data_IF_885087871372
#
_entry.id   IF_885087871372
#
_cell.length_a   1.000
_cell.length_b   1.000
_cell.length_c   1.000
_cell.angle_alpha   90.00
_cell.angle_beta   90.00
_cell.angle_gamma   90.00
#
_symmetry.space_group_name_H-M   'P 1'
#
loop_
_entity.id
_entity.type
_entity.pdbx_description
1 polymer ?
#
# COMPACT_ATOMS: atom_id res chain seq x y z
N UNK A 1 -11.37 -3.23 20.62
CA UNK A 1 -10.62 -4.19 19.76
C UNK A 1 -9.37 -2.91 19.69
N UNK A 2 -7.83 -4.05 20.12
CA UNK A 2 -6.87 -3.40 20.14
C UNK A 2 -5.86 -3.83 18.75
N UNK A 3 -5.31 -3.26 17.52
CA UNK A 3 -4.07 -3.60 17.14
C UNK A 3 -2.90 -3.50 17.33
N UNK A 4 -1.77 -3.89 17.25
CA UNK A 4 -0.44 -3.92 17.66
C UNK A 4 0.24 -4.21 16.73
N UNK A 5 1.62 -3.32 16.58
CA UNK A 5 2.69 -3.72 15.56
C UNK A 5 3.77 -3.73 16.34
N UNK A 6 5.09 -4.53 16.74
CA UNK A 6 6.23 -4.68 17.14
C UNK A 6 7.08 -3.87 16.35
N UNK A 7 7.36 -2.40 17.16
CA UNK A 7 8.19 -1.12 16.35
C UNK A 7 9.78 -1.62 15.80
N UNK A 8 9.75 -1.48 14.56
CA UNK A 8 11.47 -1.36 14.29
C UNK A 8 11.99 -2.92 14.38
N UNK A 9 11.20 -4.17 14.40
CA UNK A 9 11.03 -5.61 13.82
C UNK A 9 12.28 -5.87 12.82
N UNK A 10 11.59 -5.30 11.87
CA UNK A 10 12.92 -5.85 10.22
C UNK A 10 14.17 -5.29 10.55
N UNK A 11 13.99 -4.14 11.34
CA UNK A 11 15.68 -3.42 11.72
C UNK A 11 16.09 -4.27 12.45
N UNK A 12 15.56 -4.65 13.74
CA UNK A 12 16.07 -5.93 14.36
C UNK A 12 16.18 -6.99 14.15
N UNK A 13 15.63 -7.67 12.81
CA UNK A 13 15.87 -8.81 12.12
C UNK A 13 17.24 -8.43 11.37
N UNK A 14 17.40 -7.52 10.69
CA UNK A 14 18.48 -7.37 9.97
C UNK A 14 20.04 -6.99 10.17
N UNK A 15 19.83 -6.47 12.02
CA UNK A 15 21.06 -6.83 12.77
C UNK A 15 21.36 -7.85 13.47
N UNK A 16 20.05 -8.54 13.93
CA UNK A 16 20.33 -9.98 15.05
C UNK A 16 20.30 -11.02 14.08
N UNK A 17 19.59 -11.32 13.15
CA UNK A 17 19.13 -12.53 12.14
C UNK A 17 17.65 -12.92 12.73
N UNK A 18 17.06 -13.39 11.52
CA UNK A 18 15.64 -14.03 11.95
C UNK A 18 15.38 -15.26 13.17
N UNK A 19 16.52 -15.44 13.34
CA UNK A 19 16.28 -16.51 14.60
C UNK A 19 16.39 -16.30 15.33
N UNK A 20 16.67 -14.81 15.97
CA UNK A 20 16.47 -14.40 16.95
C UNK A 20 15.62 -13.18 16.86
N UNK A 21 14.89 -12.93 15.75
CA UNK A 21 13.37 -12.38 15.83
C UNK A 21 12.57 -13.14 16.50
N UNK A 22 12.03 -14.71 15.49
CA UNK A 22 11.44 -15.59 16.26
C UNK A 22 11.39 -15.56 17.68
N UNK A 23 12.44 -15.05 18.32
CA UNK A 23 12.80 -15.61 19.73
C UNK A 23 11.83 -14.37 20.06
N UNK A 24 12.34 -13.54 19.57
CA UNK A 24 11.56 -11.77 19.75
C UNK A 24 10.00 -11.91 20.28
N UNK A 25 9.48 -12.55 18.87
CA UNK A 25 8.19 -12.40 18.80
C UNK A 25 7.36 -13.70 19.40
N UNK A 26 8.01 -14.63 19.84
CA UNK A 26 7.74 -15.52 20.87
C UNK A 26 7.76 -15.01 22.18
N UNK A 27 8.69 -13.67 22.82
CA UNK A 27 8.33 -13.43 23.74
C UNK A 27 7.61 -12.28 24.16
N UNK A 28 7.13 -11.64 22.83
CA UNK A 28 6.38 -10.74 22.91
C UNK A 28 5.22 -11.29 23.17
N UNK A 29 4.62 -12.42 22.36
CA UNK A 29 3.54 -13.09 22.91
C UNK A 29 3.15 -13.78 23.82
N UNK A 30 4.38 -13.67 24.54
CA UNK A 30 3.95 -14.05 25.99
C UNK A 30 3.88 -12.95 26.53
N UNK A 31 4.83 -11.92 26.43
CA UNK A 31 4.34 -10.98 27.44
C UNK A 31 2.73 -10.51 27.13
N UNK A 32 2.35 -10.62 26.40
CA UNK A 32 0.87 -10.26 25.81
C UNK A 32 0.08 -11.24 26.59
N UNK A 33 -0.03 -12.17 26.22
CA UNK A 33 -0.53 -13.45 27.22
C UNK A 33 -0.77 -13.37 28.75
N UNK A 34 0.31 -13.29 29.29
CA UNK A 34 0.41 -13.03 31.13
C UNK A 34 -0.15 -11.48 31.18
N UNK A 35 -0.11 -10.40 30.27
CA UNK A 35 -0.71 -9.37 30.42
C UNK A 35 -2.09 -9.41 30.85
N UNK A 36 -2.97 -10.23 29.80
CA UNK A 36 -4.04 -10.39 29.43
C UNK A 36 -4.79 -11.27 30.47
N UNK A 37 -3.95 -12.19 31.57
CA UNK A 37 -4.10 -13.04 32.76
C UNK A 37 -5.22 -12.90 33.82
N UNK A 38 -6.21 -13.50 33.83
CA UNK A 38 -7.38 -12.93 34.93
C UNK A 38 -8.36 -11.70 34.37
N UNK A 39 -8.04 -11.26 32.99
CA UNK A 39 -8.91 -10.42 32.10
C UNK A 39 -10.02 -11.56 31.45
N UNK A 40 -11.07 -10.94 30.92
CA UNK A 40 -11.91 -11.70 29.89
C UNK A 40 -10.99 -11.19 28.25
N UNK A 41 -10.22 -10.98 28.13
CA UNK A 41 -9.46 -10.40 26.97
C UNK A 41 -8.76 -11.43 26.07
N UNK A 42 -8.63 -11.48 24.98
CA UNK A 42 -8.15 -12.59 24.07
C UNK A 42 -7.04 -12.07 23.30
N UNK A 43 -5.79 -12.37 23.09
CA UNK A 43 -4.49 -12.08 22.49
C UNK A 43 -4.46 -13.51 21.01
N UNK A 44 -4.34 -12.69 20.05
CA UNK A 44 -3.94 -13.48 18.83
C UNK A 44 -2.91 -12.63 17.70
N UNK A 45 -2.16 -13.23 17.40
CA UNK A 45 -1.18 -13.12 16.27
C UNK A 45 -1.95 -13.23 15.18
N UNK A 46 -1.89 -11.80 14.77
CA UNK A 46 -2.62 -11.78 13.32
C UNK A 46 -1.56 -11.53 11.99
N UNK A 47 -0.28 -11.33 12.05
CA UNK A 47 0.63 -11.26 11.01
C UNK A 47 1.73 -11.43 11.14
N UNK A 48 2.46 -10.92 10.48
CA UNK A 48 4.55 -11.05 10.68
C UNK A 48 4.63 -10.56 12.25
N UNK A 49 4.26 -9.27 12.45
CA UNK A 49 4.89 -8.69 13.70
C UNK A 49 3.76 -7.72 14.26
N UNK A 50 2.55 -8.34 13.97
CA UNK A 50 1.06 -7.73 14.11
C UNK A 50 0.53 -8.51 15.06
N UNK A 51 0.08 -8.04 15.98
CA UNK A 51 -0.77 -8.56 17.24
C UNK A 51 -2.26 -8.00 16.82
N UNK A 52 -3.42 -8.50 17.85
CA UNK A 52 -4.69 -8.03 18.42
C UNK A 52 -5.17 -8.55 19.77
N UNK A 53 -5.79 -7.80 20.40
CA UNK A 53 -6.08 -7.96 21.40
C UNK A 53 -7.61 -7.73 21.46
N UNK A 54 -8.50 -8.74 21.57
CA UNK A 54 -9.86 -8.61 21.73
C UNK A 54 -10.31 -8.11 23.07
N UNK A 55 -10.96 -7.07 23.35
CA UNK A 55 -11.46 -6.62 24.69
C UNK A 55 -12.94 -6.65 24.78
N UNK A 56 -13.51 -7.56 25.34
CA UNK A 56 -15.04 -7.26 25.20
C UNK A 56 -15.69 -6.66 27.04
N UNK A 57 -16.17 -5.86 26.50
CA UNK A 57 -17.08 -4.82 27.54
C UNK A 57 -16.39 -3.82 28.05
N UNK A 58 -15.27 -3.52 27.24
CA UNK A 58 -14.35 -2.65 27.74
C UNK A 58 -14.52 -0.93 26.62
N UNK A 59 -14.36 -0.17 27.58
CA UNK A 59 -14.78 0.96 26.64
C UNK A 59 -13.29 1.78 26.09
N UNK A 60 -13.33 2.33 25.19
CA UNK A 60 -11.78 2.92 24.88
C UNK A 60 -11.04 3.82 25.48
N UNK A 61 -10.73 4.17 26.47
CA UNK A 61 -10.85 4.72 28.05
C UNK A 61 -10.13 3.68 28.67
N UNK A 62 -10.55 2.85 28.90
CA UNK A 62 -10.43 1.36 29.86
C UNK A 62 -9.14 1.13 28.95
N UNK A 63 -9.43 0.37 27.48
CA UNK A 63 -8.24 -0.26 26.61
C UNK A 63 -7.00 0.85 26.66
N UNK A 64 -7.29 2.15 26.42
CA UNK A 64 -6.33 2.94 26.26
C UNK A 64 -5.24 3.01 27.42
N UNK A 65 -5.87 2.88 28.84
CA UNK A 65 -5.11 2.85 29.84
C UNK A 65 -4.33 1.54 30.05
N UNK A 66 -4.84 0.83 29.66
CA UNK A 66 -4.53 -1.04 29.64
C UNK A 66 -3.51 -1.18 28.84
N UNK A 67 -3.25 -0.56 27.96
CA UNK A 67 -2.47 -0.83 26.47
C UNK A 67 -1.34 0.41 26.80
N UNK A 68 -1.20 1.49 27.36
CA UNK A 68 -0.26 2.45 27.74
C UNK A 68 0.49 1.74 29.03
N UNK A 69 -0.26 1.13 29.93
CA UNK A 69 0.66 0.56 31.04
C UNK A 69 1.14 -0.62 30.50
N UNK A 70 1.06 -1.34 29.50
CA UNK A 70 1.34 -2.87 28.87
C UNK A 70 2.76 -2.04 28.09
N UNK A 71 2.52 -0.91 27.23
CA UNK A 71 3.48 -0.56 26.20
C UNK A 71 4.38 -0.25 27.18
N UNK A 72 4.68 0.38 28.03
CA UNK A 72 5.28 0.74 29.19
C UNK A 72 6.69 -0.30 29.71
N UNK A 73 5.55 -1.31 30.09
CA UNK A 73 6.32 -2.65 30.89
C UNK A 73 7.03 -3.00 29.98
N UNK A 74 6.89 -3.47 27.91
CA UNK A 74 7.56 -3.51 27.28
C UNK A 74 8.37 -2.98 26.88
N UNK A 75 8.55 -1.57 27.33
CA UNK A 75 9.67 -0.77 27.01
C UNK A 75 11.53 -0.75 28.48
N UNK A 76 9.53 -1.13 29.45
CA UNK A 76 11.43 -1.74 30.28
C UNK A 76 11.48 -2.73 30.28
N UNK A 77 11.72 -3.55 29.74
CA UNK A 77 11.76 -5.26 29.41
C UNK A 77 12.95 -5.22 28.69
N UNK A 78 13.83 -5.55 29.27
CA UNK A 78 14.84 -5.69 28.61
C UNK A 78 14.79 -7.15 27.58
N UNK A 79 15.81 -7.26 26.37
CA UNK A 79 15.40 -8.23 25.41
C UNK A 79 17.15 -8.21 24.59
N UNK A 80 17.35 -9.07 24.51
CA UNK A 80 18.64 -9.64 23.90
C UNK A 80 18.86 -8.81 22.24
N UNK A 81 19.84 -7.85 21.97
CA UNK A 81 19.88 -7.63 21.17
C UNK A 81 18.78 -6.66 20.61
N UNK A 82 18.26 -5.74 21.46
CA UNK A 82 17.87 -4.59 21.37
C UNK A 82 18.61 -3.13 21.19
N UNK A 83 19.92 -3.54 22.14
CA UNK A 83 20.61 -2.33 21.87
C UNK A 83 21.58 -2.03 20.63
N UNK A 84 21.08 -2.62 19.10
CA UNK A 84 21.08 -2.69 18.10
C UNK A 84 20.13 -1.87 17.47
N UNK A 85 18.93 -1.07 18.03
CA UNK A 85 18.01 -0.70 17.72
C UNK A 85 17.90 0.39 17.81
N UNK A 86 17.62 1.29 17.05
CA UNK A 86 17.10 2.90 17.82
C UNK A 86 17.24 3.95 18.83
N UNK A 87 16.47 2.95 19.96
CA UNK A 87 15.88 3.99 21.34
C UNK A 87 16.45 2.66 22.05
N UNK A 88 17.12 1.66 22.03
CA UNK A 88 17.60 0.53 22.84
C UNK A 88 16.77 -0.02 23.48
N UNK A 89 15.37 -0.23 22.82
CA UNK A 89 14.37 -0.57 24.64
C UNK A 89 13.74 -1.56 23.19
N UNK A 90 12.09 -2.40 23.53
CA UNK A 90 11.28 -2.56 22.81
C UNK A 90 10.21 -1.78 22.70
N UNK A 91 9.29 -1.72 21.70
CA UNK A 91 8.28 -0.87 21.64
C UNK A 91 7.42 -1.18 20.72
N UNK A 92 6.10 -1.29 21.03
CA UNK A 92 4.93 -1.04 19.73
C UNK A 92 4.01 0.00 19.50
N UNK A 93 3.64 0.27 18.30
CA UNK A 93 2.69 1.00 18.15
C UNK A 93 0.85 0.01 18.61
N UNK A 94 0.19 1.33 18.56
CA UNK A 94 -1.13 0.26 18.77
C UNK A 94 -1.96 1.55 18.49
N UNK A 95 -3.24 0.81 17.80
CA UNK A 95 -4.28 1.77 17.29
C UNK A 95 -5.86 0.53 17.95
N UNK A 96 -6.68 1.69 18.56
CA UNK A 96 -7.82 1.38 19.55
C UNK A 96 -9.17 1.59 18.77
N UNK A 97 -9.85 0.96 18.55
CA UNK A 97 -10.97 0.68 18.35
C UNK A 97 -12.59 0.63 18.88
N UNK A 98 -13.42 0.92 19.41
CA UNK A 98 -14.67 0.54 20.01
C UNK A 98 -15.55 0.19 19.32
N UNK A 99 -16.12 -0.93 19.27
CA UNK A 99 -17.34 -1.25 18.95
C UNK A 99 -18.87 -0.61 19.35
N UNK A 100 -19.13 0.50 17.91
CA UNK A 100 -20.36 1.35 17.88
C UNK A 100 -21.80 0.62 17.82
N UNK A 101 -23.01 1.18 18.32
CA UNK A 101 -24.07 0.58 18.47
C UNK A 101 -24.72 0.54 16.19
N UNK A 102 -24.27 1.00 15.53
CA UNK A 102 -24.31 1.42 14.04
C UNK A 102 -23.82 0.41 13.50
N UNK A 103 -22.47 -0.24 14.11
CA UNK A 103 -21.66 -1.02 13.65
C UNK A 103 -22.26 -2.52 13.70
N UNK A 104 -22.42 -2.77 11.90
CA UNK A 104 -22.90 -4.39 12.08
C UNK A 104 -22.05 -5.65 11.41
N UNK A 105 -20.64 -5.19 10.89
CA UNK A 105 -19.19 -5.87 10.23
C UNK A 105 -18.05 -5.80 11.63
N UNK A 106 -17.78 -7.08 11.40
CA UNK A 106 -16.43 -6.91 12.27
C UNK A 106 -15.02 -6.64 11.50
N UNK A 107 -15.03 -6.31 10.00
CA UNK A 107 -14.35 -5.71 9.14
C UNK A 107 -13.89 -4.23 9.54
N UNK A 108 -14.89 -3.66 9.79
CA UNK A 108 -15.25 -2.30 10.08
C UNK A 108 -14.41 -1.80 11.56
N UNK A 109 -14.41 -2.48 12.70
CA UNK A 109 -13.69 -2.60 13.60
C UNK A 109 -12.41 -2.52 13.76
N UNK A 110 -11.29 -3.89 12.91
CA UNK A 110 -10.65 -4.37 12.55
C UNK A 110 -9.82 -2.68 11.86
N UNK A 111 -10.53 -2.51 10.64
CA UNK A 111 -10.33 -1.76 9.97
C UNK A 111 -9.77 -0.06 10.33
N UNK A 112 -10.84 0.20 11.27
CA UNK A 112 -10.93 1.29 12.26
C UNK A 112 -9.74 1.36 13.45
N UNK A 113 -9.46 0.05 13.94
CA UNK A 113 -8.22 -0.25 14.86
C UNK A 113 -7.16 -0.34 14.09
N UNK A 114 -6.45 -0.45 12.67
CA UNK A 114 -5.51 -0.55 12.04
C UNK A 114 -5.43 0.81 11.66
N UNK A 115 -6.37 2.14 11.25
CA UNK A 115 -5.89 3.09 11.66
C UNK A 115 -5.39 4.17 12.53
N UNK A 116 -6.26 3.85 13.29
CA UNK A 116 -5.63 4.30 14.70
C UNK A 116 -3.92 3.34 14.38
N UNK A 117 -3.28 2.50 14.37
CA UNK A 117 -2.48 2.41 14.28
C UNK A 117 -1.41 2.17 13.76
N UNK A 118 -1.95 2.83 12.11
CA UNK A 118 -1.24 3.99 11.73
C UNK A 118 -0.76 5.05 12.28
N UNK A 119 -1.69 6.07 12.39
CA UNK A 119 -1.41 7.14 13.12
C UNK A 119 -0.04 6.96 14.53
N UNK A 120 -0.39 6.16 15.10
CA UNK A 120 0.31 5.81 16.02
C UNK A 120 2.11 5.49 15.45
N UNK A 121 2.34 4.78 14.60
CA UNK A 121 3.13 5.11 13.60
C UNK A 121 3.79 6.48 13.40
N UNK A 122 2.69 6.83 12.74
CA UNK A 122 3.27 8.32 11.86
C UNK A 122 3.61 9.24 13.01
N UNK A 123 2.91 9.05 14.20
CA UNK A 123 3.47 10.28 15.44
C UNK A 123 4.95 9.93 15.70
N UNK A 124 5.58 8.82 15.27
CA UNK A 124 6.89 8.65 16.23
C UNK A 124 7.14 7.38 16.58
N UNK A 125 6.18 6.37 16.62
CA UNK A 125 6.03 5.10 16.98
C UNK A 125 5.83 5.14 18.81
N UNK A 126 5.93 4.02 19.06
CA UNK A 126 5.98 3.83 20.61
C UNK A 126 4.99 4.73 21.45
N UNK A 127 3.52 3.93 20.82
CA UNK A 127 2.72 5.14 21.24
C UNK A 127 0.95 3.92 21.35
N UNK A 128 0.21 4.52 22.22
CA UNK A 128 -1.43 4.27 21.64
C UNK A 128 -2.20 5.23 20.87
N UNK A 129 -2.91 4.80 20.08
CA UNK A 129 -3.92 5.54 19.23
C UNK A 129 -4.94 5.37 19.65
N UNK A 130 -6.54 6.01 19.73
CA UNK A 130 -8.16 5.97 19.69
C UNK A 130 -7.99 6.27 18.49
N UNK A 131 -8.79 5.58 17.64
CA UNK A 131 -9.56 5.55 16.58
C UNK A 131 -10.90 6.87 16.70
N UNK A 132 -10.66 8.33 15.85
CA UNK A 132 -11.03 9.57 16.29
C UNK A 132 -11.69 9.64 14.74
N UNK A 133 -12.92 10.16 14.69
CA UNK A 133 -14.06 10.43 13.87
C UNK A 133 -13.24 11.66 12.88
N UNK A 134 -13.06 12.45 13.53
CA UNK A 134 -12.52 13.85 13.36
C UNK A 134 -11.29 14.06 12.66
N UNK A 135 -10.44 13.03 13.29
CA UNK A 135 -9.27 13.03 12.21
C UNK A 135 -9.23 12.25 10.92
N UNK A 136 -10.50 10.94 10.86
CA UNK A 136 -10.32 10.71 9.28
C UNK A 136 -11.08 11.71 8.87
N UNK A 137 -11.96 12.35 9.25
CA UNK A 137 -12.41 13.75 8.09
C UNK A 137 -11.80 14.65 7.72
N UNK A 138 -10.60 14.71 8.51
CA UNK A 138 -9.14 15.67 8.20
C UNK A 138 -8.24 14.71 7.21
N UNK A 139 -8.66 13.30 7.36
CA UNK A 139 -7.51 12.43 6.21
C UNK A 139 -8.52 12.74 4.90
N UNK A 140 -9.82 12.34 4.58
CA UNK A 140 -10.87 12.85 3.91
C UNK A 140 -10.61 14.03 3.25
N UNK A 141 -10.52 15.25 3.82
CA UNK A 141 -9.92 16.60 3.35
C UNK A 141 -8.91 16.80 2.98
N UNK A 142 -7.95 15.34 3.74
CA UNK A 142 -6.24 15.80 3.05
C UNK A 142 -6.19 15.39 1.85
N UNK A 143 -7.02 14.00 1.43
CA UNK A 143 -6.68 13.09 0.66
C UNK A 143 -7.27 13.91 -0.41
N UNK A 144 -8.33 14.59 -0.46
CA UNK A 144 -9.21 15.52 -1.47
C UNK A 144 -8.24 16.67 -1.99
N UNK A 145 -7.36 17.47 -0.59
CA UNK A 145 -6.45 18.61 -1.08
C UNK A 145 -5.31 17.69 -2.29
N UNK A 146 -4.49 16.54 -1.56
CA UNK A 146 -3.43 15.76 -2.22
C UNK A 146 -3.83 15.55 -3.30
N UNK A 147 -5.14 14.67 -3.73
CA UNK A 147 -5.53 14.69 -4.97
C UNK A 147 -5.84 15.96 -5.98
N UNK A 148 -6.23 17.07 -5.57
CA UNK A 148 -6.45 18.05 -6.11
C UNK A 148 -5.30 18.65 -6.45
N UNK A 149 -4.24 18.97 -5.95
CA UNK A 149 -2.73 19.19 -6.24
C UNK A 149 -2.18 18.12 -6.93
N UNK A 150 -2.12 16.63 -7.03
CA UNK A 150 -1.38 15.94 -7.80
C UNK A 150 -2.33 16.08 -9.17
N UNK A 151 -3.60 16.25 -9.18
CA UNK A 151 -4.27 16.73 -10.56
C UNK A 151 -3.87 17.87 -10.97
N UNK A 152 -3.18 19.09 -10.69
CA UNK A 152 -2.79 20.16 -11.16
C UNK A 152 -1.58 19.61 -12.07
N UNK A 153 -0.31 19.09 -11.34
CA UNK A 153 0.69 18.51 -12.03
C UNK A 153 0.04 17.90 -13.06
N UNK A 154 -0.44 16.72 -12.93
CA UNK A 154 -1.03 15.77 -14.23
C UNK A 154 -1.81 16.48 -15.31
N UNK A 155 -2.23 17.77 -14.74
CA UNK A 155 -2.92 18.45 -15.73
C UNK A 155 -1.71 19.19 -16.85
N UNK A 156 -0.60 19.90 -16.03
CA UNK A 156 0.62 20.44 -16.46
C UNK A 156 1.31 19.37 -17.56
N UNK A 157 1.43 18.21 -17.11
CA UNK A 157 1.49 17.06 -18.05
C UNK A 157 0.75 17.08 -19.85
N UNK A 158 -0.32 17.44 -19.39
CA UNK A 158 -1.11 17.75 -20.86
C UNK A 158 -0.48 18.69 -22.20
N UNK A 159 0.51 19.54 -21.17
CA UNK A 159 0.76 20.13 -22.67
C UNK A 159 2.56 19.53 -23.34
N UNK A 160 2.46 18.17 -22.44
CA UNK A 160 3.60 17.36 -23.43
C UNK A 160 3.37 16.44 -24.05
N UNK A 161 2.21 15.49 -23.45
CA UNK A 161 1.83 14.15 -23.64
C UNK A 161 0.33 14.18 -23.33
N UNK A 162 -0.84 14.38 -24.05
CA UNK A 162 -2.14 14.03 -23.89
C UNK A 162 -2.70 12.77 -23.97
N UNK A 163 -1.96 11.59 -24.16
CA UNK A 163 -1.96 10.41 -24.05
C UNK A 163 -1.57 9.67 -22.46
N UNK A 164 -0.56 10.16 -22.03
CA UNK A 164 -0.12 9.56 -20.59
C UNK A 164 -0.84 10.55 -19.78
N UNK A 165 -1.67 11.59 -19.71
CA UNK A 165 -2.91 12.40 -19.01
C UNK A 165 -3.89 11.17 -19.60
N UNK A 166 -4.69 11.21 -20.16
CA UNK A 166 -5.69 9.85 -20.60
C UNK A 166 -5.48 8.88 -19.53
N UNK A 167 -4.20 7.83 -19.79
CA UNK A 167 -3.64 6.73 -19.13
C UNK A 167 -3.59 6.84 -17.95
N UNK A 168 -3.13 7.89 -17.06
CA UNK A 168 -3.10 8.36 -15.55
C UNK A 168 -4.14 8.27 -14.62
N UNK A 169 -5.42 8.96 -16.30
CA UNK A 169 -6.61 8.83 -15.26
C UNK A 169 -7.22 7.91 -15.18
N UNK A 170 -7.28 6.73 -15.86
CA UNK A 170 -8.07 5.76 -16.05
C UNK A 170 -7.50 4.88 -15.33
N UNK A 171 -6.05 4.74 -15.28
CA UNK A 171 -4.99 3.96 -14.26
C UNK A 171 -5.73 4.40 -12.09
N UNK A 172 -5.95 5.41 -12.27
CA UNK A 172 -6.15 6.25 -11.50
C UNK A 172 -7.80 5.68 -10.84
N UNK A 173 -8.99 5.42 -12.02
CA UNK A 173 -10.20 4.76 -11.89
C UNK A 173 -10.14 3.08 -11.54
N UNK A 174 -8.91 2.90 -12.58
CA UNK A 174 -8.98 1.52 -12.01
C UNK A 174 -8.72 0.97 -10.26
N UNK A 175 -7.27 1.96 -10.39
CA UNK A 175 -6.88 1.92 -8.83
C UNK A 175 -7.85 1.70 -7.68
N UNK A 176 -9.01 3.07 -7.90
CA UNK A 176 -9.95 3.25 -7.24
C UNK A 176 -11.08 2.09 -7.17
N UNK A 177 -11.50 1.55 -8.15
CA UNK A 177 -12.02 0.46 -8.33
C UNK A 177 -11.77 -0.71 -7.17
N UNK A 178 -10.41 -1.22 -7.86
CA UNK A 178 -10.29 -2.42 -7.66
C UNK A 178 -9.49 -2.08 -6.12
N UNK A 179 -8.78 -1.52 -5.83
CA UNK A 179 -8.67 -1.34 -4.78
C UNK A 179 -9.43 -1.61 -3.40
N UNK A 180 -10.68 -0.51 -3.55
CA UNK A 180 -11.86 -1.24 -2.54
C UNK A 180 -11.85 -2.30 -2.56
N UNK A 181 -12.10 -3.06 -3.08
CA UNK A 181 -12.21 -4.37 -3.39
C UNK A 181 -11.17 -5.17 -2.59
N UNK A 182 -10.14 -4.56 -2.25
CA UNK A 182 -9.02 -5.51 -1.67
C UNK A 182 -9.23 -5.59 -0.02
N UNK A 183 -9.62 -6.40 0.48
CA UNK A 183 -9.99 -6.01 2.17
C UNK A 183 -8.81 -5.86 2.63
N UNK A 184 -7.86 -6.70 2.39
CA UNK A 184 -6.17 -6.71 3.10
C UNK A 184 -5.23 -5.15 3.07
N UNK A 185 -6.39 -4.23 1.87
CA UNK A 185 -5.73 -2.64 2.47
C UNK A 185 -6.08 -2.25 3.22
N UNK A 186 -5.71 -1.47 4.07
CA UNK A 186 -6.00 -0.17 4.97
C UNK A 186 -6.76 0.72 3.76
N UNK A 187 -7.09 1.89 4.43
CA UNK A 187 -7.95 3.44 4.17
C UNK A 187 -6.37 3.97 3.56
N UNK A 188 -5.03 3.84 3.99
CA UNK A 188 -4.12 4.60 3.95
C UNK A 188 -3.40 4.52 2.64
N UNK A 189 -3.96 2.91 2.36
CA UNK A 189 -2.92 1.73 1.32
C UNK A 189 -3.95 2.25 0.22
N UNK A 190 -4.93 2.50 0.06
CA UNK A 190 -6.42 2.57 -1.01
C UNK A 190 -5.93 3.73 -1.25
N UNK A 191 -5.58 4.86 -0.30
CA UNK A 191 -5.67 6.15 -0.71
C UNK A 191 -4.11 6.39 -1.25
N UNK A 192 -3.45 5.45 -1.07
CA UNK A 192 -1.47 6.05 -1.32
C UNK A 192 -1.73 5.21 -2.81
N UNK A 193 -2.26 4.15 -2.93
CA UNK A 193 -2.37 3.64 -4.56
C UNK A 193 -2.58 4.13 -5.17
N UNK A 194 -4.26 4.81 -5.18
CA UNK A 194 -4.58 5.81 -5.92
C UNK A 194 -3.95 7.28 -6.02
N UNK A 195 -3.92 7.72 -4.83
CA UNK A 195 -2.40 9.13 -5.37
C UNK A 195 -1.35 8.89 -6.32
N UNK A 196 -0.73 7.62 -5.95
CA UNK A 196 0.27 6.87 -6.59
C UNK A 196 0.01 6.48 -8.37
N UNK A 197 -1.32 5.81 -8.06
CA UNK A 197 -1.93 5.75 -9.39
C UNK A 197 -2.03 6.82 -10.40
N UNK A 198 -1.79 8.15 -10.16
CA UNK A 198 -2.68 9.03 -10.40
C UNK A 198 -1.03 9.79 -11.14
N UNK A 199 -0.07 9.69 -10.50
CA UNK A 199 1.39 10.63 -10.57
C UNK A 199 2.45 9.35 -10.76
N UNK A 200 2.12 7.76 -10.97
CA UNK A 200 3.06 7.23 -11.30
C UNK A 200 4.09 7.62 -12.36
N UNK A 201 3.86 8.17 -13.20
CA UNK A 201 4.34 8.20 -14.68
C UNK A 201 5.00 9.87 -14.81
N UNK A 202 4.85 10.74 -13.83
CA UNK A 202 5.37 12.00 -13.62
C UNK A 202 6.89 12.27 -14.41
N UNK A 203 7.46 11.07 -13.70
CA UNK A 203 8.95 11.10 -14.54
C UNK A 203 9.25 11.30 -15.62
N UNK A 204 7.84 10.96 -16.46
CA UNK A 204 7.63 11.11 -18.49
C UNK A 204 8.28 12.77 -18.61
N UNK A 205 8.18 13.67 -17.43
CA UNK A 205 8.88 15.55 -17.84
C UNK A 205 9.65 15.32 -18.08
N UNK A 206 10.58 14.55 -17.82
CA UNK A 206 12.10 14.56 -18.08
C UNK A 206 12.08 13.86 -19.60
N UNK A 207 11.63 13.31 -20.57
CA UNK A 207 11.91 12.19 -21.17
C UNK A 207 11.48 13.11 -22.73
N UNK A 208 12.66 13.56 -23.22
CA UNK A 208 12.95 14.04 -24.55
C UNK A 208 11.51 13.43 -25.65
N UNK A 209 11.05 15.04 -25.76
CA UNK A 209 9.76 15.12 -26.83
C UNK A 209 9.78 13.73 -27.90
N UNK A 210 10.76 14.03 -28.91
CA UNK A 210 11.00 12.93 -29.81
C UNK A 210 10.99 11.28 -29.64
N UNK A 211 11.59 11.26 -28.13
CA UNK A 211 11.72 9.98 -28.10
C UNK A 211 10.43 9.05 -27.49
N UNK A 212 9.71 10.07 -26.67
CA UNK A 212 8.09 9.84 -25.97
C UNK A 212 7.02 10.20 -26.96
N UNK A 213 6.98 10.30 -28.15
CA UNK A 213 6.28 10.46 -29.01
C UNK A 213 6.76 9.75 -30.11
N UNK A 214 7.52 9.00 -30.36
CA UNK A 214 8.54 8.13 -31.45
C UNK A 214 7.14 7.21 -32.22
N UNK A 215 7.27 7.48 -33.55
CA UNK A 215 6.43 6.88 -34.07
C UNK A 215 6.78 5.37 -34.64
N UNK A 216 7.78 4.67 -34.16
CA UNK A 216 8.20 3.37 -34.48
C UNK A 216 8.93 2.43 -33.51
N UNK A 217 9.65 1.28 -33.77
CA UNK A 217 10.17 0.64 -32.53
C UNK A 217 11.15 1.65 -32.10
N UNK A 218 11.25 1.63 -30.63
CA UNK A 218 12.16 2.70 -29.64
C UNK A 218 13.46 1.88 -30.02
N UNK A 219 14.94 2.47 -30.37
CA UNK A 219 16.21 2.20 -30.45
C UNK A 219 16.45 1.71 -28.67
N UNK A 220 17.69 0.75 -28.38
CA UNK A 220 17.84 0.83 -27.39
C UNK A 220 18.35 1.80 -26.41
N UNK A 221 18.57 2.64 -26.74
CA UNK A 221 19.39 3.66 -25.94
C UNK A 221 18.06 4.69 -25.90
N UNK A 222 17.31 4.62 -26.61
CA UNK A 222 15.88 5.52 -26.34
C UNK A 222 15.12 4.48 -24.92
N UNK A 223 15.08 3.57 -25.48
CA UNK A 223 14.19 2.15 -24.20
C UNK A 223 15.00 2.66 -23.15
N UNK A 224 16.17 2.82 -22.80
CA UNK A 224 16.91 3.17 -21.62
C UNK A 224 16.65 4.72 -21.06
N UNK A 225 16.03 5.69 -21.81
CA UNK A 225 15.91 6.81 -21.78
C UNK A 225 14.71 6.86 -20.91
N UNK A 226 13.86 5.89 -21.34
CA UNK A 226 12.12 6.20 -21.33
C UNK A 226 11.98 5.04 -19.71
N UNK A 227 13.07 3.85 -19.78
CA UNK A 227 13.50 3.59 -18.00
C UNK A 227 13.44 4.79 -17.12
N UNK A 228 14.12 5.40 -17.34
CA UNK A 228 14.48 6.61 -16.18
C UNK A 228 13.68 7.49 -16.09
N UNK A 229 12.33 7.52 -16.45
CA UNK A 229 11.16 8.15 -15.53
C UNK A 229 10.83 7.52 -14.45
N UNK A 230 11.40 6.02 -13.63
CA UNK A 230 10.54 6.08 -12.56
C UNK A 230 11.86 6.55 -11.59
N UNK A 231 12.77 6.71 -11.41
CA UNK A 231 14.23 7.38 -10.66
C UNK A 231 14.04 8.94 -10.82
N UNK A 232 13.16 9.79 -12.26
CA UNK A 232 13.05 10.99 -12.00
C UNK A 232 12.47 11.31 -11.46
N UNK A 233 10.91 10.40 -11.60
CA UNK A 233 9.33 10.58 -11.23
C UNK A 233 9.63 10.33 -9.90
N UNK A 234 10.67 9.95 -9.10
CA UNK A 234 11.51 9.69 -7.36
C UNK A 234 11.92 10.86 -6.78
N UNK A 235 12.71 11.02 -7.83
CA UNK A 235 13.38 12.71 -7.21
C UNK A 235 12.70 14.11 -7.55
N UNK A 236 11.66 14.01 -8.00
CA UNK A 236 10.74 15.35 -8.83
C UNK A 236 9.54 14.95 -7.01
N UNK A 237 9.14 13.80 -6.79
CA UNK A 237 8.28 13.79 -5.70
C UNK A 237 8.66 13.93 -4.45
N UNK A 238 10.27 13.47 -4.38
CA UNK A 238 11.02 13.16 -3.10
C UNK A 238 11.52 14.73 -2.06
N UNK A 239 11.18 15.98 -3.00
CA UNK A 239 11.32 17.33 -2.73
C UNK A 239 10.31 17.37 -1.64
N UNK A 240 9.00 17.07 -1.82
CA UNK A 240 7.67 17.10 -0.83
C UNK A 240 7.69 16.22 -0.67
N UNK A 241 8.30 15.53 1.01
CA UNK A 241 8.38 14.80 2.16
C UNK A 241 6.62 14.41 2.48
N UNK A 242 5.68 15.25 2.08
CA UNK A 242 3.69 14.40 2.20
C UNK A 242 4.02 13.49 1.53
N UNK A 243 4.97 13.36 0.72
CA UNK A 243 4.51 12.40 -0.77
C UNK A 243 5.38 10.85 -0.27
N UNK A 244 6.05 11.16 0.53
CA UNK A 244 7.11 9.90 1.00
C UNK A 244 6.55 8.19 0.33
N UNK A 245 5.45 8.14 1.06
CA UNK A 245 4.69 6.85 0.71
C UNK A 245 4.25 6.65 -0.65
N UNK A 246 4.40 7.73 -1.60
CA UNK A 246 4.06 7.86 -3.08
C UNK A 246 5.14 6.88 -3.76
N UNK A 247 6.43 7.39 -3.23
CA UNK A 247 7.85 7.21 -3.93
C UNK A 247 7.73 5.49 -4.07
N UNK A 248 7.47 4.48 -3.73
CA UNK A 248 7.84 3.36 -4.10
C UNK A 248 6.77 2.69 -5.34
N UNK A 249 5.58 3.64 -5.36
CA UNK A 249 4.43 3.37 -6.82
C UNK A 249 5.38 4.10 -8.07
N UNK A 250 6.06 5.17 -7.72
CA UNK A 250 6.42 5.87 -9.13
C UNK A 250 7.73 4.77 -8.87
N UNK A 251 8.56 4.96 -8.51
CA UNK A 251 10.06 4.44 -8.88
C UNK A 251 9.98 2.60 -9.42
N UNK A 252 8.89 1.45 -8.87
CA UNK A 252 8.83 0.13 -8.61
C UNK A 252 7.68 -0.24 -9.30
N UNK A 253 6.83 0.56 -10.59
CA UNK A 253 6.00 0.13 -10.54
C UNK A 253 5.71 -0.95 -12.00
N UNK A 254 7.47 -0.88 -12.18
CA UNK A 254 7.82 -1.60 -13.49
C UNK A 254 9.00 -2.81 -13.11
N UNK A 255 8.85 -3.05 -11.87
CA UNK A 255 9.55 -3.90 -11.52
C UNK A 255 8.20 -5.37 -11.44
N UNK A 256 9.16 -6.40 -11.72
CA UNK A 256 8.59 -7.65 -12.23
C UNK A 256 8.49 -8.47 -11.37
N UNK A 257 7.44 -9.39 -10.95
CA UNK A 257 7.61 -10.75 -9.86
C UNK A 257 8.67 -11.70 -9.93
N UNK A 258 9.22 -11.74 -11.28
CA UNK A 258 10.07 -12.59 -11.75
C UNK A 258 11.70 -12.07 -11.76
N UNK A 259 11.63 -10.63 -11.37
CA UNK A 259 12.78 -9.77 -11.10
C UNK A 259 13.58 -9.67 -12.52
N UNK A 260 12.60 -9.77 -12.99
CA UNK A 260 13.30 -8.88 -14.71
C UNK A 260 13.23 -7.81 -14.84
N UNK A 261 12.44 -7.07 -13.92
CA UNK A 261 11.95 -5.91 -14.14
C UNK A 261 13.02 -4.47 -13.52
N UNK A 262 12.61 -3.04 -14.02
CA UNK A 262 13.55 -2.17 -13.45
C UNK A 262 12.98 -1.21 -12.72
N UNK A 263 13.47 -0.15 -11.64
CA UNK A 263 14.84 -0.15 -12.19
C UNK A 263 16.34 -1.33 -11.47
N UNK A 264 16.20 -2.06 -10.26
CA UNK A 264 16.64 -2.85 -9.36
C UNK A 264 16.60 -4.09 -10.03
N UNK A 265 15.24 -5.09 -10.63
CA UNK A 265 15.39 -6.08 -10.49
C UNK A 265 14.70 -6.78 -9.28
N UNK A 266 13.71 -6.22 -8.64
CA UNK A 266 13.66 -6.75 -7.40
C UNK A 266 12.89 -8.11 -7.58
N UNK A 267 12.68 -8.85 -6.38
CA UNK A 267 11.78 -10.47 -7.27
C UNK A 267 10.61 -10.67 -5.76
N UNK A 268 9.72 -11.04 -6.74
CA UNK A 268 8.59 -11.20 -5.49
C UNK A 268 7.69 -10.31 -4.45
N UNK A 269 8.42 -10.64 -3.22
CA UNK A 269 7.71 -9.94 -2.66
C UNK A 269 8.60 -9.05 -1.74
N UNK A 270 10.09 -9.13 -2.43
CA UNK A 270 10.84 -7.47 -2.10
C UNK A 270 9.78 -6.78 -2.73
N UNK A 271 9.35 -6.58 -3.62
CA UNK A 271 8.45 -5.32 -4.29
C UNK A 271 7.43 -5.13 -3.34
N UNK A 272 7.08 -3.40 -2.64
CA UNK A 272 6.02 -3.25 -2.20
C UNK A 272 4.96 -3.43 -2.76
N UNK A 273 3.48 -4.16 -1.91
CA UNK A 273 2.70 -4.82 -2.32
C UNK A 273 1.68 -3.70 -2.83
N UNK A 274 1.64 -2.41 -3.08
CA UNK A 274 1.38 -1.38 -3.93
C UNK A 274 1.60 -1.56 -4.99
N UNK A 275 2.94 -1.64 -5.02
CA UNK A 275 3.55 -1.41 -6.25
C UNK A 275 3.17 -2.24 -7.55
N UNK A 276 3.06 -3.83 -6.69
CA UNK A 276 2.70 -4.95 -7.12
C UNK A 276 1.60 -4.80 -7.79
N UNK A 277 0.22 -4.18 -7.10
CA UNK A 277 -1.03 -4.27 -7.43
C UNK A 277 -0.73 -3.05 -8.95
N UNK A 278 -0.62 -1.89 -8.55
CA UNK A 278 -0.03 -0.88 -9.65
C UNK A 278 0.42 -1.38 -11.18
N UNK A 279 1.33 -2.27 -11.27
CA UNK A 279 2.18 -2.93 -11.89
C UNK A 279 0.71 -3.31 -13.22
N UNK A 280 -0.19 -3.92 -12.38
CA UNK A 280 -0.73 -5.30 -12.91
C UNK A 280 -2.37 -4.42 -13.53
N UNK A 281 -2.24 -2.83 -12.85
CA UNK A 281 -3.35 -1.86 -13.19
C UNK A 281 -3.13 -1.02 -14.43
N UNK A 282 -1.66 -1.07 -14.31
CA UNK A 282 -0.93 -0.06 -15.70
C UNK A 282 -0.78 -0.67 -16.69
N UNK A 283 -0.45 -2.14 -16.45
CA UNK A 283 -0.21 -2.75 -17.41
C UNK A 283 -1.55 -3.75 -18.15
N UNK A 284 -2.72 -3.35 -17.57
CA UNK A 284 -4.22 -3.55 -17.91
C UNK A 284 -4.74 -2.81 -19.02
N UNK A 285 -4.22 -1.18 -18.59
CA UNK A 285 -4.88 -0.22 -19.19
C UNK A 285 -3.47 -0.09 -20.46
N UNK A 286 -2.50 -0.38 -20.36
CA UNK A 286 -1.90 0.02 -21.49
C UNK A 286 -1.73 -1.16 -22.90
N UNK A 287 -2.44 -2.43 -22.23
CA UNK A 287 -3.03 -3.53 -23.25
C UNK A 287 -4.69 -3.09 -23.74
N UNK A 288 -5.21 -2.62 -23.11
CA UNK A 288 -6.21 -2.05 -23.19
C UNK A 288 -7.09 -1.07 -24.07
N UNK A 289 -5.81 0.16 -24.19
CA UNK A 289 -6.66 1.03 -24.60
C UNK A 289 -5.36 1.18 -26.22
N UNK A 290 -6.00 2.19 -26.88
CA UNK A 290 -5.31 2.57 -28.67
C UNK A 290 -3.68 3.61 -27.91
N UNK A 291 -2.80 2.93 -28.00
CA UNK A 291 -1.56 3.38 -27.66
C UNK A 291 -1.05 3.41 -29.65
N UNK A 292 -0.34 4.26 -29.93
CA UNK A 292 0.49 5.06 -31.48
C UNK A 292 1.11 3.61 -32.27
N UNK A 293 1.53 2.55 -31.28
CA UNK A 293 2.42 1.43 -31.64
C UNK A 293 1.95 0.10 -31.15
N UNK A 294 0.70 0.12 -30.82
CA UNK A 294 0.21 -1.37 -30.61
C UNK A 294 -0.85 -1.13 -31.03
N UNK A 295 -1.19 -2.62 -31.86
CA UNK A 295 -3.45 -2.77 -31.47
C UNK A 295 -3.53 -3.54 -30.01
N UNK A 296 -4.68 -2.82 -29.77
CA UNK A 296 -5.54 -2.82 -28.89
C UNK A 296 -5.80 -4.46 -28.77
N UNK A 297 -5.74 -5.22 -27.51
CA UNK A 297 -6.31 -6.24 -26.84
C UNK A 297 -7.61 -6.12 -26.36
N UNK A 298 -8.45 -6.69 -26.45
CA UNK A 298 -9.72 -7.19 -25.91
C UNK A 298 -9.48 -7.26 -24.41
N UNK A 299 -10.69 -6.64 -23.51
CA UNK A 299 -10.19 -7.50 -22.05
C UNK A 299 -10.13 -8.32 -22.12
N UNK A 300 -10.91 -9.37 -22.63
CA UNK A 300 -10.74 -10.82 -22.52
C UNK A 300 -9.56 -11.41 -22.99
N UNK A 301 -8.55 -10.69 -23.62
CA UNK A 301 -7.19 -10.68 -24.16
C UNK A 301 -6.45 -10.41 -23.27
N UNK A 302 -6.67 -9.28 -22.75
CA UNK A 302 -5.90 -8.89 -21.80
C UNK A 302 -5.95 -9.42 -20.65
N UNK A 303 -6.99 -10.02 -20.17
CA UNK A 303 -7.02 -11.12 -18.98
C UNK A 303 -6.46 -12.19 -18.82
N UNK A 304 -6.51 -13.45 -20.43
CA UNK A 304 -5.57 -14.05 -20.58
C UNK A 304 -4.03 -14.16 -20.53
N UNK A 305 -4.12 -12.63 -21.10
CA UNK A 305 -2.23 -12.23 -21.03
C UNK A 305 -1.85 -11.99 -19.47
N UNK A 306 -2.73 -11.22 -18.46
CA UNK A 306 -2.80 -10.91 -17.15
C UNK A 306 -2.53 -12.79 -16.31
N UNK A 307 -3.52 -13.18 -16.70
CA UNK A 307 -3.25 -15.26 -16.30
C UNK A 307 -2.07 -15.81 -17.06
N UNK A 308 -1.42 -15.59 -18.00
CA UNK A 308 -0.66 -16.16 -18.50
C UNK A 308 0.85 -15.66 -17.43
N UNK A 309 0.81 -14.64 -17.46
CA UNK A 309 1.85 -13.43 -16.54
C UNK A 309 1.81 -13.70 -15.42
N UNK A 310 1.08 -14.33 -14.42
CA UNK A 310 0.58 -14.41 -13.15
C UNK A 310 2.21 -15.31 -13.00
N UNK A 311 2.80 -14.95 -11.50
CA UNK A 311 3.97 -15.53 -11.46
C UNK A 311 5.20 -15.25 -11.93
N UNK A 312 5.36 -14.40 -12.92
CA UNK A 312 6.24 -13.64 -13.78
C UNK A 312 6.12 -12.20 -13.82
N UNK A 313 5.52 -11.60 -14.98
CA UNK A 313 5.19 -10.13 -14.52
C UNK A 313 4.47 -9.57 -13.24
N UNK A 314 3.90 -10.52 -13.20
CA UNK A 314 2.44 -10.43 -11.81
C UNK A 314 2.61 -10.74 -10.77
N UNK A 315 2.43 -10.78 -9.62
CA UNK A 315 1.70 -11.44 -8.61
C UNK A 315 0.43 -12.19 -8.44
N UNK A 316 0.99 -13.40 -8.60
CA UNK A 316 -0.40 -14.42 -9.17
C UNK A 316 -1.44 -13.82 -8.13
N UNK A 317 -1.33 -13.94 -6.60
CA UNK A 317 -2.87 -13.34 -5.76
C UNK A 317 -3.02 -11.89 -6.45
N UNK A 318 -2.75 -10.99 -6.25
CA UNK A 318 -3.18 -9.90 -6.91
C UNK A 318 -3.82 -9.88 -8.62
N UNK A 319 -3.07 -10.47 -9.25
CA UNK A 319 -3.55 -11.02 -10.47
C UNK A 319 -5.01 -11.52 -10.60
N UNK A 320 -4.95 -12.84 -9.69
CA UNK A 320 -6.75 -13.76 -9.76
C UNK A 320 -7.30 -12.54 -8.96
N UNK A 321 -6.95 -12.01 -8.29
CA UNK A 321 -8.50 -10.63 -7.73
C UNK A 321 -8.53 -9.86 -8.97
N UNK A 322 -7.55 -9.76 -9.47
CA UNK A 322 -7.66 -8.39 -10.83
C UNK A 322 -8.67 -9.13 -11.72
N UNK A 323 -8.27 -10.43 -11.93
CA UNK A 323 -8.74 -11.23 -13.11
C UNK A 323 -10.61 -11.01 -12.69
N UNK A 324 -10.84 -11.34 -11.32
CA UNK A 324 -12.22 -11.78 -11.08
C UNK A 324 -12.97 -10.00 -11.22
N UNK A 325 -12.14 -9.02 -10.69
CA UNK A 325 -12.81 -7.90 -10.64
C UNK A 325 -12.78 -7.46 -12.00
N UNK A 326 -12.47 -7.00 -13.08
CA UNK A 326 -12.86 -7.18 -14.28
C UNK A 326 -14.06 -7.97 -14.76
N UNK A 327 -14.07 -9.29 -14.49
CA UNK A 327 -14.87 -10.10 -15.06
C UNK A 327 -16.43 -9.81 -14.37
N UNK A 328 -16.08 -9.18 -13.11
CA UNK A 328 -17.74 -9.10 -12.35
C UNK A 328 -18.44 -7.79 -12.70
N UNK A 329 -17.10 -6.49 -13.00
CA UNK A 329 -17.31 -5.30 -13.22
C UNK A 329 -17.19 -4.54 -14.76
N UNK A 330 -16.11 -5.09 -15.45
CA UNK A 330 -16.18 -4.02 -16.51
C UNK A 330 -17.22 -5.08 -17.41
N UNK A 331 -17.14 -6.30 -18.14
CA UNK A 331 -17.33 -6.74 -18.88
C UNK A 331 -19.24 -6.71 -18.91
N UNK A 332 -20.00 -6.85 -17.92
CA UNK A 332 -21.51 -6.77 -17.66
C UNK A 332 -21.98 -5.46 -18.07
N UNK A 333 -21.27 -4.29 -17.96
CA UNK A 333 -21.31 -2.78 -18.12
C UNK A 333 -21.23 -2.37 -19.89
N UNK A 334 -20.23 -3.38 -20.03
CA UNK A 334 -20.39 -3.33 -21.43
C UNK A 334 -21.62 -3.82 -22.47
N UNK A 335 -21.65 -5.05 -22.23
CA UNK A 335 -23.60 -5.74 -22.71
C UNK A 335 -24.38 -4.85 -22.46
N UNK A 336 -24.45 -4.03 -21.24
CA UNK A 336 -25.37 -2.95 -21.84
C UNK A 336 -25.50 -2.02 -22.61
N UNK A 337 -24.29 -1.47 -22.44
CA UNK A 337 -24.12 -0.27 -23.45
C UNK A 337 -23.94 -0.61 -25.22
N UNK A 338 -23.70 -2.17 -25.36
CA UNK A 338 -24.21 -2.43 -26.66
C UNK A 338 -25.71 -2.96 -27.20
N UNK A 339 -27.11 -2.32 -26.05
CA UNK A 339 -27.97 -2.99 -26.44
C UNK A 339 -28.42 -1.44 -26.85
N UNK A 340 -28.28 -0.47 -26.48
CA UNK A 340 -28.94 1.06 -27.02
C UNK A 340 -27.66 1.41 -28.24
#
# INVERSE_FOLDING_TARGET
MAFLDLDDFKKYNDRNGHLQGDRLLTFFGKLLQNAVEGTNFTVARYGGEEFAILMPNTIKDEAYVFLNRLRKEVNDTYFEGVEHIPYRCLSFSCGIAEMEKDMYESEELIHRADQALYYAKAQGKNNVQLYDKHHMRLDEIRFKQDLEALEQQVKFFLSKDVYTYRHSKRVFKYALEFGSRLSELTDHERQTLILGALIHDIGKIEVPRDILNKRGKLEKHEWEIIKKHVTWGREIVAEEKRFDDLLPLIELHHERYDGRGYPYGLKGEEIPKLARILCIIDSFDAMTTERPYQPTKTFEEALEEIKRCAGTQFDPVYAAKFIAFVREHCLPLMELQQLE
#
